data_IF_896671197208
#
_entry.id   IF_896671197208
#
_cell.length_a   1.000
_cell.length_b   1.000
_cell.length_c   1.000
_cell.angle_alpha   90.00
_cell.angle_beta   90.00
_cell.angle_gamma   90.00
#
_symmetry.space_group_name_H-M   'P 1'
#
loop_
_entity.id
_entity.type
_entity.pdbx_description
1 polymer ?
#
# COMPACT_ATOMS: atom_id res chain seq x y z
N UNK A 1 -55.32 49.19 -2.90
CA UNK A 1 -54.25 49.56 -3.66
C UNK A 1 -53.44 48.63 -2.81
N UNK A 2 -53.20 47.35 -2.93
CA UNK A 2 -52.62 45.88 -2.61
C UNK A 2 -51.50 45.93 -3.47
N UNK A 3 -50.50 46.22 -3.33
CA UNK A 3 -48.67 45.62 -3.86
C UNK A 3 -48.40 44.05 -3.86
N UNK A 4 -48.70 43.89 -5.11
CA UNK A 4 -47.85 42.38 -5.18
C UNK A 4 -46.17 42.09 -4.94
N UNK A 5 -45.74 41.76 -3.99
CA UNK A 5 -44.21 41.17 -3.65
C UNK A 5 -43.92 39.56 -4.38
N UNK A 6 -43.44 40.04 -5.93
CA UNK A 6 -43.29 39.10 -6.86
C UNK A 6 -41.45 38.55 -5.88
N UNK A 7 -41.99 37.39 -5.29
CA UNK A 7 -40.50 36.77 -4.82
C UNK A 7 -39.76 36.00 -6.28
N UNK A 8 -39.29 36.18 -6.59
CA UNK A 8 -37.46 35.82 -7.79
C UNK A 8 -37.03 34.55 -6.88
N UNK A 9 -37.35 33.41 -6.96
CA UNK A 9 -36.39 32.23 -6.48
C UNK A 9 -35.37 32.17 -7.50
N UNK A 10 -34.26 32.32 -6.91
CA UNK A 10 -33.12 31.93 -8.05
C UNK A 10 -32.42 30.81 -7.78
N UNK A 11 -33.16 29.84 -8.62
CA UNK A 11 -32.40 27.89 -8.41
C UNK A 11 -31.48 27.95 -9.16
N UNK A 12 -30.28 28.29 -7.89
CA UNK A 12 -28.58 27.90 -8.49
C UNK A 12 -28.28 26.60 -8.60
N UNK A 13 -29.07 26.03 -9.84
CA UNK A 13 -28.45 24.87 -10.40
C UNK A 13 -27.11 24.60 -9.86
N UNK A 14 -26.53 23.60 -8.59
CA UNK A 14 -25.13 23.22 -8.74
C UNK A 14 -25.21 22.18 -8.90
N UNK A 15 -24.33 22.20 -10.26
CA UNK A 15 -23.66 21.11 -10.88
C UNK A 15 -22.70 19.79 -9.77
N UNK A 16 -23.46 18.80 -9.58
CA UNK A 16 -22.38 18.33 -8.87
C UNK A 16 -22.08 17.16 -10.22
N UNK A 17 -20.59 17.74 -10.55
CA UNK A 17 -19.20 17.02 -10.97
C UNK A 17 -18.91 15.63 -10.53
N UNK A 18 -19.58 15.02 -11.09
CA UNK A 18 -19.30 13.39 -10.25
C UNK A 18 -18.39 13.20 -11.08
N UNK A 19 -16.86 12.75 -10.01
CA UNK A 19 -15.59 12.26 -10.31
C UNK A 19 -16.11 11.01 -10.31
N UNK A 20 -16.40 10.85 -11.29
CA UNK A 20 -16.01 9.52 -12.08
C UNK A 20 -14.51 8.76 -11.67
N UNK A 21 -14.60 8.17 -10.62
CA UNK A 21 -13.20 7.46 -10.44
C UNK A 21 -12.97 6.05 -11.74
N UNK A 22 -12.44 6.77 -12.84
CA UNK A 22 -11.98 6.12 -14.12
C UNK A 22 -10.87 4.90 -13.02
N UNK A 23 -11.56 3.58 -13.00
CA UNK A 23 -10.29 2.41 -12.49
C UNK A 23 -9.61 2.28 -13.73
N UNK A 24 -8.39 2.81 -13.48
CA UNK A 24 -7.37 2.08 -14.28
C UNK A 24 -7.57 1.22 -14.10
N UNK A 25 -7.96 0.30 -14.91
CA UNK A 25 -7.63 -1.35 -15.56
C UNK A 25 -6.15 -1.25 -15.85
N UNK A 26 -5.54 -1.42 -15.36
CA UNK A 26 -3.68 -1.16 -16.07
C UNK A 26 -3.57 -2.72 -16.48
N UNK A 27 -3.55 -2.47 -18.59
CA UNK A 27 -3.57 -3.67 -19.12
C UNK A 27 -2.58 -4.28 -19.00
N UNK A 28 -1.82 -5.51 -18.07
CA UNK A 28 -0.87 -6.64 -17.69
C UNK A 28 -0.05 -6.30 -18.77
N UNK A 29 -0.74 -6.31 -19.75
CA UNK A 29 -0.45 -6.84 -21.11
C UNK A 29 0.93 -5.73 -22.22
N UNK A 30 1.24 -4.78 -21.38
CA UNK A 30 2.59 -3.62 -22.26
C UNK A 30 3.64 -4.22 -21.35
N UNK A 31 3.78 -5.02 -20.30
CA UNK A 31 5.35 -4.88 -19.62
C UNK A 31 6.06 -5.87 -20.50
N UNK A 32 6.72 -5.62 -21.32
CA UNK A 32 8.10 -6.41 -21.59
C UNK A 32 8.89 -6.48 -20.42
N UNK A 33 10.15 -7.60 -19.86
CA UNK A 33 10.60 -7.41 -18.84
C UNK A 33 11.49 -6.64 -18.64
N UNK A 34 11.81 -5.29 -19.88
CA UNK A 34 12.57 -4.68 -19.60
C UNK A 34 12.37 -3.38 -19.25
N UNK A 35 10.95 -3.41 -19.06
CA UNK A 35 10.46 -1.91 -18.15
C UNK A 35 10.03 -1.58 -17.01
N UNK A 36 10.46 -2.66 -16.16
CA UNK A 36 10.30 -2.93 -15.00
C UNK A 36 11.57 -2.25 -13.78
N UNK A 37 12.49 -1.12 -14.86
CA UNK A 37 13.17 0.25 -14.29
C UNK A 37 12.12 1.32 -14.46
N UNK A 38 11.48 2.04 -13.74
CA UNK A 38 10.38 3.00 -13.22
C UNK A 38 10.62 4.39 -14.45
N UNK A 39 10.33 4.38 -15.76
CA UNK A 39 9.68 5.58 -16.64
C UNK A 39 8.07 6.12 -15.70
N UNK A 40 8.71 7.16 -15.36
CA UNK A 40 7.16 8.60 -15.51
C UNK A 40 6.74 8.41 -16.34
N UNK A 41 5.31 7.86 -15.92
CA UNK A 41 4.37 7.84 -17.40
C UNK A 41 3.94 9.31 -17.59
N UNK A 42 4.63 9.83 -18.66
CA UNK A 42 3.98 11.00 -18.90
C UNK A 42 2.90 10.68 -19.83
N UNK A 43 1.82 11.31 -19.15
CA UNK A 43 -0.57 10.92 -19.82
C UNK A 43 -0.05 11.91 -20.97
N UNK A 44 0.55 11.39 -22.18
CA UNK A 44 -0.47 11.94 -23.25
C UNK A 44 -0.41 10.63 -24.34
N UNK A 45 -1.87 10.45 -24.21
CA UNK A 45 -3.24 9.41 -24.86
C UNK A 45 -2.72 10.31 -26.32
N UNK A 46 -2.42 8.68 -26.65
CA UNK A 46 -2.57 8.71 -28.38
C UNK A 46 -3.24 7.05 -28.21
N UNK A 47 -4.50 7.51 -28.68
CA UNK A 47 -5.71 6.60 -29.13
C UNK A 47 -5.39 5.64 -30.58
N UNK A 48 -5.19 4.60 -30.70
CA UNK A 48 -5.32 3.91 -31.64
C UNK A 48 -3.93 2.74 -32.16
N UNK A 49 -4.40 1.66 -31.30
CA UNK A 49 -4.12 0.14 -31.92
C UNK A 49 -4.23 -1.13 -30.71
N UNK A 50 -5.70 -1.14 -30.82
CA UNK A 50 -6.27 -2.10 -30.17
C UNK A 50 -5.73 -3.82 -30.75
N UNK A 51 -3.94 -3.60 -29.83
CA UNK A 51 -3.52 -4.99 -30.49
C UNK A 51 -4.45 -6.09 -29.64
N UNK A 52 -5.11 -7.07 -30.39
CA UNK A 52 -5.81 -7.81 -29.71
C UNK A 52 -4.89 -9.07 -28.65
N UNK A 53 -5.25 -8.39 -27.40
CA UNK A 53 -4.50 -9.56 -26.08
C UNK A 53 -4.58 -11.00 -25.93
N UNK A 54 -3.17 -11.48 -26.21
CA UNK A 54 -3.40 -12.75 -26.62
C UNK A 54 -3.94 -13.05 -25.02
N UNK A 55 -4.78 -14.48 -24.95
CA UNK A 55 -5.66 -14.72 -24.13
C UNK A 55 -4.86 -15.62 -23.16
N UNK A 56 -4.91 -15.79 -21.95
CA UNK A 56 -4.40 -15.95 -20.80
C UNK A 56 -2.51 -16.03 -20.95
N UNK A 57 -2.39 -15.27 -21.25
CA UNK A 57 -0.53 -15.10 -21.23
C UNK A 57 -0.35 -13.48 -20.26
N UNK A 58 -0.06 -13.40 -19.03
CA UNK A 58 0.65 -12.14 -18.04
C UNK A 58 2.07 -11.75 -18.19
N UNK A 59 2.72 -11.19 -18.16
CA UNK A 59 3.93 -11.17 -18.00
C UNK A 59 4.82 -11.55 -19.14
N UNK A 60 4.15 -11.76 -20.21
CA UNK A 60 4.93 -12.60 -21.19
C UNK A 60 4.61 -14.18 -21.18
N UNK A 61 3.93 -14.80 -20.18
CA UNK A 61 3.73 -16.20 -20.07
C UNK A 61 2.76 -16.84 -20.19
N UNK A 62 2.19 -17.94 -20.62
CA UNK A 62 1.39 -18.61 -21.23
C UNK A 62 0.82 -19.17 -19.86
N UNK A 63 -0.45 -18.70 -19.27
CA UNK A 63 -0.80 -19.62 -17.91
C UNK A 63 -1.96 -20.26 -18.19
N UNK A 64 -2.88 -21.07 -16.84
CA UNK A 64 -3.80 -21.94 -16.96
C UNK A 64 -4.29 -21.06 -16.27
N UNK A 65 -6.23 -21.25 -16.27
CA UNK A 65 -6.61 -20.76 -15.06
C UNK A 65 -7.00 -21.67 -13.89
N UNK A 66 -7.17 -21.02 -12.60
CA UNK A 66 -7.74 -22.11 -11.84
C UNK A 66 -9.10 -21.65 -10.91
N UNK A 67 -9.57 -22.59 -10.38
CA UNK A 67 -10.72 -21.49 -9.91
C UNK A 67 -10.63 -22.77 -8.12
N UNK A 68 -11.13 -22.12 -7.52
CA UNK A 68 -11.42 -22.93 -6.02
C UNK A 68 -12.82 -22.59 -5.35
N UNK A 69 -13.49 -23.09 -4.78
CA UNK A 69 -14.71 -22.85 -4.13
C UNK A 69 -14.58 -23.05 -2.56
N UNK A 70 -14.65 -22.40 -1.57
CA UNK A 70 -14.95 -23.05 -0.20
C UNK A 70 -16.25 -22.27 0.26
N UNK A 71 -16.40 -23.17 0.96
CA UNK A 71 -18.00 -23.14 1.81
C UNK A 71 -17.35 -22.71 3.31
N UNK A 72 -18.50 -21.23 3.34
CA UNK A 72 -17.97 -20.70 4.19
C UNK A 72 -19.69 -20.40 4.90
N UNK A 73 -20.06 -21.36 6.13
CA UNK A 73 -21.22 -21.32 6.56
C UNK A 73 -22.22 -21.48 5.34
N UNK A 74 -23.35 -19.85 5.85
CA UNK A 74 -24.01 -19.58 4.85
C UNK A 74 -23.69 -19.12 3.54
N UNK A 75 -22.61 -18.51 3.28
CA UNK A 75 -21.43 -17.79 1.92
C UNK A 75 -21.05 -18.98 1.59
N UNK A 76 -20.34 -18.41 0.39
CA UNK A 76 -19.16 -19.14 -0.64
C UNK A 76 -18.13 -18.57 -0.79
N UNK A 77 -16.49 -18.84 -0.24
CA UNK A 77 -15.45 -17.95 -1.18
C UNK A 77 -15.36 -18.36 -2.47
N UNK A 78 -14.82 -17.83 -3.08
CA UNK A 78 -14.70 -18.16 -4.67
C UNK A 78 -13.17 -17.26 -5.04
N UNK A 79 -12.34 -18.39 -5.57
CA UNK A 79 -11.13 -17.83 -5.67
C UNK A 79 -10.78 -18.45 -7.58
N UNK A 80 -10.23 -17.31 -7.84
CA UNK A 80 -10.14 -16.98 -9.54
C UNK A 80 -8.60 -16.68 -9.49
N UNK A 81 -8.06 -17.35 -10.64
CA UNK A 81 -6.53 -17.22 -10.09
C UNK A 81 -5.90 -18.11 -11.45
N UNK A 82 -4.79 -17.44 -11.67
CA UNK A 82 -3.77 -18.50 -12.19
C UNK A 82 -2.55 -18.68 -12.49
N UNK A 83 -2.32 -20.32 -13.15
CA UNK A 83 -0.80 -20.12 -12.28
C UNK A 83 -0.15 -20.88 -13.87
N UNK A 84 1.00 -21.22 -13.34
CA UNK A 84 2.35 -21.90 -14.47
C UNK A 84 2.72 -23.35 -14.02
N UNK A 85 3.18 -23.95 -14.60
CA UNK A 85 3.74 -25.33 -14.54
C UNK A 85 5.31 -25.19 -14.59
N UNK A 86 5.93 -24.12 -14.10
CA UNK A 86 7.41 -23.72 -13.42
C UNK A 86 7.54 -24.26 -12.40
N UNK A 87 8.71 -24.87 -12.29
CA UNK A 87 9.17 -24.70 -10.84
C UNK A 87 10.38 -23.70 -10.23
N UNK A 88 10.53 -22.32 -11.19
CA UNK A 88 11.37 -21.69 -10.99
C UNK A 88 11.13 -20.54 -9.74
N UNK A 89 11.53 -20.05 -8.63
CA UNK A 89 11.22 -19.00 -7.91
C UNK A 89 12.08 -18.45 -8.42
N UNK A 90 11.53 -16.98 -8.46
CA UNK A 90 12.33 -15.63 -9.01
C UNK A 90 12.76 -15.14 -7.59
N UNK A 91 11.83 -15.46 -6.04
CA UNK A 91 13.03 -14.32 -5.36
C UNK A 91 12.01 -15.57 -3.97
N UNK A 92 13.92 -16.52 -3.73
CA UNK A 92 13.71 -17.12 -2.55
C UNK A 92 13.52 -16.57 -1.44
N UNK A 93 13.92 -15.22 -1.17
CA UNK A 93 13.94 -14.32 -0.10
C UNK A 93 12.89 -13.90 0.68
N UNK A 94 11.48 -14.24 -0.53
CA UNK A 94 10.13 -13.36 -0.03
C UNK A 94 9.62 -13.86 1.29
N UNK A 95 9.00 -13.64 1.65
CA UNK A 95 8.57 -14.11 2.94
C UNK A 95 7.48 -14.99 2.77
N UNK A 96 6.60 -14.97 1.65
CA UNK A 96 5.32 -15.82 0.70
C UNK A 96 5.78 -16.02 -0.31
N UNK A 97 5.41 -17.09 -0.70
CA UNK A 97 5.43 -17.55 -2.30
C UNK A 97 3.98 -18.40 -2.36
N UNK A 98 3.43 -18.07 -3.10
CA UNK A 98 1.59 -18.47 -3.06
C UNK A 98 2.04 -19.45 -4.39
N UNK A 99 1.33 -20.83 -4.18
CA UNK A 99 1.45 -22.17 -4.88
C UNK A 99 -0.02 -22.40 -5.10
N UNK A 100 -0.97 -23.08 -6.00
CA UNK A 100 -2.07 -23.68 -6.29
C UNK A 100 -1.46 -25.48 -5.70
N UNK A 101 -2.14 -25.54 -4.64
CA UNK A 101 -1.82 -27.40 -4.38
C UNK A 101 -2.73 -28.06 -5.15
N UNK A 102 -2.71 -29.09 -6.04
CA UNK A 102 -3.66 -29.82 -6.71
C UNK A 102 -4.12 -31.36 -5.79
N UNK A 103 -3.44 -31.33 -4.49
CA UNK A 103 -4.12 -32.46 -3.76
C UNK A 103 -5.29 -32.11 -3.20
N UNK A 104 -5.09 -30.85 -2.33
CA UNK A 104 -5.62 -29.96 -0.92
C UNK A 104 -7.06 -29.01 -2.01
N UNK A 105 -6.60 -28.94 -2.97
CA UNK A 105 -7.73 -27.77 -4.04
C UNK A 105 -7.49 -26.56 -3.35
N UNK A 106 -6.19 -26.00 -2.74
CA UNK A 106 -6.39 -25.04 -2.42
C UNK A 106 -4.94 -23.99 -2.46
N UNK A 107 -5.40 -23.15 -2.28
CA UNK A 107 -3.97 -22.12 -2.30
C UNK A 107 -3.45 -22.12 -0.91
N UNK A 108 -2.09 -22.43 -1.32
CA UNK A 108 -1.07 -22.23 0.02
C UNK A 108 0.07 -21.38 0.12
N UNK A 109 0.77 -21.11 1.03
CA UNK A 109 1.90 -20.60 1.10
C UNK A 109 3.38 -21.04 1.32
N UNK A 110 3.91 -21.29 1.14
CA UNK A 110 5.43 -21.79 1.38
C UNK A 110 6.68 -21.60 0.32
N UNK A 111 7.75 -21.79 1.57
CA UNK A 111 9.07 -21.60 0.64
C UNK A 111 9.73 -22.75 -0.17
N UNK A 112 9.08 -23.69 -0.04
CA UNK A 112 9.27 -24.68 -1.30
C UNK A 112 8.86 -25.20 -2.40
N UNK A 113 9.01 -25.84 -3.05
CA UNK A 113 7.97 -26.67 -4.41
C UNK A 113 8.05 -27.97 -4.10
N UNK A 114 6.99 -28.80 -3.83
CA UNK A 114 6.60 -29.80 -3.85
C UNK A 114 5.76 -30.50 -5.28
N UNK A 115 6.09 -31.41 -5.52
CA UNK A 115 5.52 -31.81 -6.85
C UNK A 115 4.12 -31.85 -7.38
N UNK A 116 3.15 -31.34 -6.18
CA UNK A 116 1.82 -31.47 -6.15
C UNK A 116 1.30 -29.59 -6.31
N UNK A 117 2.37 -29.14 -6.19
CA UNK A 117 2.76 -27.37 -6.46
C UNK A 117 2.30 -27.07 -7.33
N UNK A 118 1.80 -25.85 -7.81
CA UNK A 118 1.66 -24.97 -9.26
C UNK A 118 2.03 -23.22 -8.79
N UNK A 119 2.84 -22.69 -9.12
CA UNK A 119 3.36 -21.46 -8.90
C UNK A 119 2.08 -20.65 -9.42
N UNK A 120 1.26 -19.50 -8.59
CA UNK A 120 0.27 -18.62 -8.87
C UNK A 120 0.91 -17.48 -10.11
N UNK A 121 0.31 -17.21 -11.40
CA UNK A 121 0.76 -16.52 -11.78
C UNK A 121 -0.30 -15.77 -12.50
N UNK A 122 0.02 -14.12 -13.11
CA UNK A 122 -1.30 -13.20 -13.40
C UNK A 122 -2.42 -12.85 -12.40
N UNK A 123 -3.52 -12.50 -12.76
CA UNK A 123 -4.53 -12.34 -12.21
C UNK A 123 -5.33 -12.96 -11.15
N UNK A 124 -5.21 -12.75 -9.72
CA UNK A 124 -6.19 -12.90 -8.94
C UNK A 124 -7.34 -12.30 -8.29
N UNK A 125 -8.18 -12.78 -8.32
CA UNK A 125 -9.75 -12.31 -7.80
C UNK A 125 -10.28 -13.32 -6.57
N UNK A 126 -10.70 -12.95 -5.61
CA UNK A 126 -11.36 -13.42 -4.11
C UNK A 126 -12.82 -12.76 -4.35
N UNK A 127 -13.78 -13.82 -3.80
CA UNK A 127 -15.33 -13.09 -4.12
C UNK A 127 -15.79 -14.02 -2.93
N UNK A 128 -16.41 -12.68 -2.02
CA UNK A 128 -17.79 -13.68 -1.23
C UNK A 128 -18.82 -13.72 -1.71
N UNK A 129 -19.91 -15.07 -1.88
CA UNK A 129 -20.60 -15.05 -3.27
C UNK A 129 -20.15 -13.85 -4.47
N UNK A 130 -21.02 -13.04 -4.88
CA UNK A 130 -20.52 -12.06 -6.20
C UNK A 130 -19.92 -11.28 -5.94
N UNK A 131 -19.60 -10.64 -5.04
CA UNK A 131 -18.52 -9.60 -4.20
C UNK A 131 -17.68 -9.40 -4.43
N UNK A 132 -16.46 -8.55 -4.89
CA UNK A 132 -14.77 -8.84 -4.81
C UNK A 132 -14.99 -8.69 -3.61
N UNK A 133 -13.69 -9.66 -2.73
CA UNK A 133 -13.71 -8.77 -1.70
C UNK A 133 -11.62 -8.91 -1.62
N UNK A 134 -11.04 -9.29 -2.45
CA UNK A 134 -9.73 -8.57 -2.91
C UNK A 134 -9.19 -9.46 -4.16
N UNK A 135 -8.38 -8.86 -5.05
CA UNK A 135 -7.63 -8.85 -6.35
C UNK A 135 -6.24 -8.45 -6.44
N UNK A 136 -5.26 -8.79 -7.34
CA UNK A 136 -4.17 -8.43 -7.77
C UNK A 136 -3.62 -9.26 -8.43
N UNK A 137 -2.36 -9.40 -8.64
CA UNK A 137 -1.70 -10.15 -9.69
C UNK A 137 -0.66 -10.89 -8.78
N UNK A 138 -0.16 -12.13 -9.14
CA UNK A 138 0.77 -13.00 -8.98
C UNK A 138 1.86 -13.15 -9.96
N UNK A 139 3.40 -12.86 -9.81
CA UNK A 139 4.27 -13.18 -10.67
C UNK A 139 5.11 -14.52 -10.14
N UNK A 140 4.97 -15.63 -10.67
CA UNK A 140 5.84 -16.39 -10.40
C UNK A 140 5.70 -17.07 -8.85
N UNK A 141 4.42 -16.95 -8.05
CA UNK A 141 3.90 -17.33 -6.96
C UNK A 141 4.40 -15.89 -6.10
N UNK A 142 4.96 -14.87 -6.48
CA UNK A 142 4.92 -13.59 -5.64
C UNK A 142 4.12 -12.35 -5.72
N UNK A 143 3.57 -11.71 -4.95
CA UNK A 143 2.28 -10.76 -5.01
C UNK A 143 3.28 -9.29 -6.04
N UNK A 144 2.61 -8.96 -7.01
CA UNK A 144 3.07 -8.00 -7.52
C UNK A 144 2.37 -6.84 -8.19
N UNK A 145 2.98 -5.68 -8.06
CA UNK A 145 1.98 -4.42 -8.25
C UNK A 145 1.33 -4.32 -6.95
N UNK A 146 -0.09 -3.29 -7.59
CA UNK A 146 -1.09 -3.35 -6.95
C UNK A 146 -2.02 -4.43 -5.75
N UNK A 147 -2.56 -4.24 -4.98
CA UNK A 147 -3.42 -5.41 -4.06
C UNK A 147 -4.82 -4.59 -3.55
N UNK A 148 -6.00 -4.96 -4.07
CA UNK A 148 -6.86 -4.31 -2.97
C UNK A 148 -7.49 -5.08 -2.14
N UNK A 149 -8.05 -4.95 -0.61
CA UNK A 149 -9.14 -5.55 -0.39
C UNK A 149 -10.38 -4.60 -0.29
N UNK A 150 -11.70 -4.90 -0.12
CA UNK A 150 -12.99 -4.50 -0.25
C UNK A 150 -13.87 -5.11 0.82
N UNK A 151 -14.13 -4.12 1.44
CA UNK A 151 -15.39 -5.00 2.23
C UNK A 151 -16.69 -5.29 1.49
N UNK A 152 -17.83 -6.26 2.09
CA UNK A 152 -18.83 -5.98 1.31
C UNK A 152 -20.04 -4.93 1.15
N UNK A 153 -19.74 -4.07 1.36
CA UNK A 153 -20.46 -2.64 0.73
C UNK A 153 -19.35 -1.93 -0.28
N UNK A 154 -18.25 -2.84 -1.04
CA UNK A 154 -17.64 -2.41 -2.39
C UNK A 154 -16.38 -1.41 -1.94
N UNK A 155 -16.22 -0.77 -0.57
CA UNK A 155 -15.76 0.26 0.31
C UNK A 155 -14.32 -0.39 0.39
N UNK A 156 -13.03 0.78 -0.21
CA UNK A 156 -11.68 -0.06 -0.29
C UNK A 156 -11.37 0.07 1.17
N UNK A 157 -10.48 -1.21 1.79
CA UNK A 157 -10.50 -1.77 2.89
C UNK A 157 -9.07 -1.26 2.97
N UNK A 158 -8.59 -1.52 2.29
CA UNK A 158 -6.44 -1.85 2.05
C UNK A 158 -6.08 -1.52 0.90
N UNK A 159 -5.21 -0.83 0.52
CA UNK A 159 -4.59 -0.78 -0.76
C UNK A 159 -2.95 -1.24 -0.56
N UNK A 160 -2.65 -1.80 -0.56
CA UNK A 160 -1.16 -2.51 -0.97
C UNK A 160 -0.12 -2.57 -2.28
N UNK A 161 1.19 -2.35 -2.22
CA UNK A 161 1.83 -2.98 -3.56
C UNK A 161 2.91 -3.18 -3.14
N UNK A 162 3.63 -4.66 -4.42
CA UNK A 162 3.96 -5.16 -4.16
C UNK A 162 4.98 -5.15 -5.03
N UNK A 163 6.94 -5.62 -5.14
CA UNK A 163 7.52 -5.64 -6.23
C UNK A 163 8.18 -7.34 -5.35
N UNK A 164 8.22 -8.06 -6.64
CA UNK A 164 8.66 -9.43 -5.91
C UNK A 164 8.10 -9.88 -4.85
N UNK A 165 6.93 -9.69 -4.36
CA UNK A 165 6.99 -10.10 -2.81
C UNK A 165 7.12 -9.32 -2.01
N UNK A 166 7.89 -8.32 -1.90
CA UNK A 166 8.07 -7.39 -1.05
C UNK A 166 7.02 -5.92 -1.07
N UNK A 167 6.59 -6.06 0.19
CA UNK A 167 5.93 -4.50 0.03
C UNK A 167 6.50 -3.36 -0.02
N UNK A 168 5.90 -2.34 -1.02
CA UNK A 168 6.77 -1.13 -1.25
C UNK A 168 5.60 0.17 -1.14
N UNK A 169 5.05 0.11 0.25
CA UNK A 169 4.09 0.79 -0.07
C UNK A 169 3.80 1.07 2.00
N UNK A 170 3.67 2.84 2.29
CA UNK A 170 3.97 3.04 3.76
C UNK A 170 2.46 2.28 4.25
N UNK A 171 3.04 1.29 5.62
CA UNK A 171 1.34 1.05 6.82
C UNK A 171 1.05 2.15 6.85
N UNK A 172 -0.45 2.36 6.87
CA UNK A 172 -1.05 3.55 7.95
C UNK A 172 -1.50 2.63 8.95
N UNK A 173 -1.33 3.40 9.82
CA UNK A 173 -2.36 3.33 11.29
C UNK A 173 -3.17 4.62 11.72
N UNK A 174 -4.16 4.06 12.06
CA UNK A 174 -5.56 4.85 12.52
C UNK A 174 -5.34 5.20 14.18
N UNK A 175 -6.05 6.08 14.63
CA UNK A 175 -6.88 6.37 15.76
C UNK A 175 -8.34 5.40 16.02
N UNK A 176 -9.08 5.53 15.10
CA UNK A 176 -10.15 5.04 14.91
C UNK A 176 -10.74 3.41 13.92
N UNK A 177 -11.55 3.10 14.18
CA UNK A 177 -11.77 1.67 12.81
C UNK A 177 -12.33 2.39 11.93
N UNK A 178 -12.90 3.23 12.08
CA UNK A 178 -13.57 3.93 10.41
C UNK A 178 -12.20 4.45 9.88
N UNK A 179 -11.02 4.28 9.91
CA UNK A 179 -9.75 5.17 9.38
C UNK A 179 -10.06 6.44 8.85
N UNK A 180 -10.33 7.22 9.58
CA UNK A 180 -10.95 8.86 9.41
C UNK A 180 -8.77 9.23 10.25
N UNK A 181 -8.95 9.33 11.61
CA UNK A 181 -8.00 9.73 12.08
C UNK A 181 -6.54 9.21 11.94
N UNK A 182 -6.04 9.63 11.05
CA UNK A 182 -4.88 8.76 10.75
C UNK A 182 -3.87 8.72 11.92
N UNK A 183 -2.67 7.67 12.30
CA UNK A 183 -2.11 7.58 13.90
C UNK A 183 -1.14 7.80 13.45
N UNK A 184 -0.44 6.73 12.27
CA UNK A 184 0.79 6.55 12.04
C UNK A 184 1.12 6.69 10.75
N UNK A 185 2.42 6.55 9.91
CA UNK A 185 2.65 6.41 8.72
C UNK A 185 4.17 6.40 8.63
N UNK A 186 4.15 4.57 8.70
CA UNK A 186 5.38 3.48 8.78
C UNK A 186 6.05 3.66 7.06
N UNK A 187 7.06 4.37 6.57
CA UNK A 187 7.48 3.86 5.16
C UNK A 187 8.00 2.19 5.07
N UNK A 188 7.64 1.95 4.26
CA UNK A 188 8.07 0.45 3.76
C UNK A 188 8.28 0.19 2.28
N UNK A 189 9.91 -0.01 2.49
CA UNK A 189 10.56 -0.39 0.89
C UNK A 189 11.20 -1.88 1.22
N UNK A 190 10.78 -2.98 0.21
CA UNK A 190 11.28 -3.87 0.58
C UNK A 190 11.02 -4.99 1.66
N UNK A 191 9.77 -4.71 2.22
CA UNK A 191 9.47 -5.23 3.75
C UNK A 191 10.33 -4.60 5.06
N UNK A 192 11.19 -3.46 4.79
CA UNK A 192 11.80 -3.08 5.92
C UNK A 192 11.09 -1.73 6.16
N UNK A 193 11.29 -0.85 7.13
CA UNK A 193 10.89 0.63 7.28
C UNK A 193 11.95 1.18 6.87
N UNK A 194 11.82 2.08 5.88
CA UNK A 194 12.90 2.47 5.16
C UNK A 194 12.44 4.12 4.60
N UNK A 195 12.66 5.08 4.41
CA UNK A 195 11.92 6.09 4.14
C UNK A 195 11.57 7.19 5.46
N UNK A 196 10.36 8.48 4.99
CA UNK A 196 10.31 9.27 6.15
C UNK A 196 8.92 8.44 6.65
N UNK A 197 9.59 8.81 8.47
CA UNK A 197 8.37 8.50 9.64
C UNK A 197 7.30 9.71 9.79
N UNK A 198 6.12 9.84 9.95
CA UNK A 198 5.20 10.14 10.65
C UNK A 198 4.30 9.50 11.59
N UNK A 199 4.21 10.20 12.96
CA UNK A 199 2.93 10.07 14.11
C UNK A 199 2.40 11.00 14.34
N UNK A 200 1.04 11.09 14.04
CA UNK A 200 0.08 12.73 14.65
C UNK A 200 -0.47 12.56 15.52
N UNK A 201 -0.66 13.58 16.43
CA UNK A 201 -2.10 13.68 17.46
C UNK A 201 -3.61 13.16 16.66
N UNK A 202 -4.50 13.31 17.06
CA UNK A 202 -5.74 12.56 17.28
C UNK A 202 -6.43 13.51 16.16
N UNK A 203 -5.86 15.26 16.66
CA UNK A 203 -6.57 16.36 15.79
C UNK A 203 -6.11 16.40 14.70
N UNK A 204 -5.19 15.24 13.65
CA UNK A 204 -4.33 15.78 12.65
C UNK A 204 -3.03 16.14 12.88
N UNK A 205 -2.33 16.65 13.91
CA UNK A 205 -1.38 17.56 13.34
C UNK A 205 -0.44 16.75 13.99
N UNK A 206 1.13 16.57 13.62
CA UNK A 206 2.29 15.70 13.86
C UNK A 206 2.69 15.92 15.12
N UNK A 207 2.94 14.51 15.59
CA UNK A 207 2.83 14.62 16.95
C UNK A 207 4.87 14.09 17.20
N UNK A 208 5.09 13.66 16.19
CA UNK A 208 6.89 12.86 15.70
C UNK A 208 7.29 12.97 14.21
N UNK A 209 8.16 13.06 13.98
CA UNK A 209 8.76 12.69 12.43
C UNK A 209 10.17 12.21 12.29
N UNK A 210 10.48 11.50 11.30
CA UNK A 210 11.81 11.05 11.74
C UNK A 210 12.24 10.35 10.22
N UNK A 211 13.47 9.57 10.31
CA UNK A 211 13.53 8.98 9.13
C UNK A 211 14.15 7.02 9.15
N UNK A 212 13.66 6.60 9.12
CA UNK A 212 14.12 4.94 8.87
C UNK A 212 15.36 4.60 7.85
N UNK A 213 16.47 4.08 8.17
CA UNK A 213 17.29 2.99 7.24
C UNK A 213 17.05 1.96 7.69
N UNK A 214 16.66 0.62 6.74
CA UNK A 214 16.43 -0.86 7.30
C UNK A 214 16.15 -1.26 8.75
N UNK A 215 15.03 -0.80 8.95
CA UNK A 215 14.37 -0.63 10.34
C UNK A 215 15.10 -0.07 11.58
N UNK A 216 16.04 0.78 11.17
CA UNK A 216 16.61 1.48 11.98
C UNK A 216 16.26 3.13 12.10
N UNK A 217 16.44 3.63 13.23
CA UNK A 217 15.86 5.43 13.26
C UNK A 217 17.33 5.70 12.88
N UNK A 218 17.23 6.80 12.32
CA UNK A 218 18.15 7.18 11.55
C UNK A 218 18.55 8.89 11.33
N UNK A 219 19.59 10.08 11.46
CA UNK A 219 18.91 11.49 11.35
C UNK A 219 18.45 11.94 12.71
N UNK A 220 17.85 12.87 12.67
CA UNK A 220 17.14 13.83 13.32
C UNK A 220 15.96 13.69 13.42
N UNK A 221 15.05 12.47 14.87
CA UNK A 221 14.06 12.90 15.41
C UNK A 221 13.26 14.31 15.73
N UNK A 222 11.72 14.55 15.20
CA UNK A 222 11.83 15.56 16.53
C UNK A 222 10.03 15.19 16.56
N UNK A 223 9.82 15.73 17.83
CA UNK A 223 8.66 15.51 18.79
C UNK A 223 8.03 16.63 18.55
N UNK A 224 6.68 16.64 18.77
CA UNK A 224 5.71 17.50 19.04
C UNK A 224 5.02 17.97 20.12
N UNK A 225 4.71 18.99 20.65
CA UNK A 225 3.40 19.10 21.44
C UNK A 225 2.40 18.96 20.98
N UNK A 226 1.37 19.02 21.28
CA UNK A 226 -0.17 19.18 20.67
C UNK A 226 -0.66 20.28 19.95
N UNK A 227 0.04 21.69 20.58
CA UNK A 227 0.13 23.00 20.00
C UNK A 227 1.17 23.20 18.68
N UNK A 228 1.43 22.31 18.30
CA UNK A 228 2.25 22.05 17.01
C UNK A 228 3.59 22.39 17.23
N UNK A 229 4.22 23.11 18.56
CA UNK A 229 5.46 23.69 18.51
C UNK A 229 6.25 22.36 19.19
N UNK A 230 7.75 22.41 18.47
CA UNK A 230 8.45 21.52 18.79
C UNK A 230 8.61 21.25 20.83
N UNK A 231 8.77 19.99 20.88
CA UNK A 231 9.19 19.32 22.18
C UNK A 231 10.70 19.03 22.66
N UNK A 232 10.62 18.04 21.56
CA UNK A 232 12.53 17.54 21.71
C UNK A 232 12.73 17.11 20.16
N UNK A 233 14.28 17.63 20.15
CA UNK A 233 14.92 16.98 18.80
C UNK A 233 15.58 16.16 19.57
N UNK A 234 16.00 14.71 18.94
CA UNK A 234 16.86 13.68 19.40
C UNK A 234 17.72 13.20 17.95
N UNK A 235 19.01 13.25 18.55
CA UNK A 235 20.18 13.07 17.13
C UNK A 235 20.07 11.34 17.57
N UNK A 236 19.74 10.06 16.31
CA UNK A 236 20.01 9.02 16.25
C UNK A 236 21.21 9.08 15.13
N UNK A 237 22.41 8.09 15.08
CA UNK A 237 23.23 7.63 14.14
C UNK A 237 23.11 8.03 12.15
N UNK A 238 23.63 8.67 11.69
CA UNK A 238 23.21 8.73 10.50
C UNK A 238 23.36 7.20 9.70
N UNK A 239 23.99 6.16 10.70
CA UNK A 239 24.36 4.81 9.71
C UNK A 239 23.04 3.80 10.24
N UNK A 240 22.64 3.13 9.83
CA UNK A 240 21.89 2.12 10.18
C UNK A 240 22.53 1.11 11.07
N UNK A 241 22.08 0.50 12.05
CA UNK A 241 22.50 -0.58 12.77
C UNK A 241 23.70 -0.17 13.64
N UNK A 242 24.09 0.82 13.83
CA UNK A 242 25.01 1.92 14.55
C UNK A 242 24.64 1.39 16.16
N UNK A 243 25.39 1.15 16.78
CA UNK A 243 25.50 0.90 18.45
C UNK A 243 25.24 2.22 19.17
N UNK A 244 25.83 2.86 18.55
CA UNK A 244 25.77 4.56 18.92
C UNK A 244 24.15 5.00 19.68
N UNK A 245 24.32 5.18 20.70
CA UNK A 245 23.19 5.52 22.10
C UNK A 245 22.84 7.03 21.29
N UNK A 246 21.34 7.30 21.04
CA UNK A 246 20.93 8.32 20.56
C UNK A 246 20.97 9.20 21.81
N UNK A 247 20.75 10.36 21.41
CA UNK A 247 21.07 11.79 22.59
C UNK A 247 19.80 13.08 22.09
N UNK A 248 19.42 13.73 23.33
CA UNK A 248 18.67 14.54 22.89
C UNK A 248 19.26 15.78 22.29
N UNK A 249 19.05 16.67 21.32
CA UNK A 249 20.06 17.78 20.68
C UNK A 249 19.47 19.00 21.47
N UNK A 250 17.87 19.53 21.49
CA UNK A 250 17.71 20.09 21.99
C UNK A 250 16.20 19.63 22.75
N UNK A 251 15.62 20.56 23.76
CA UNK A 251 14.19 20.48 24.39
C UNK A 251 13.35 21.64 24.53
N UNK A 252 12.32 21.87 24.73
CA UNK A 252 11.63 22.91 24.86
C UNK A 252 10.24 22.51 25.24
N UNK A 253 9.78 23.71 26.42
CA UNK A 253 8.78 23.71 27.12
C UNK A 253 7.51 23.74 26.23
N UNK A 254 6.17 23.52 26.96
CA UNK A 254 5.06 23.58 26.37
C UNK A 254 4.68 24.83 25.85
N UNK A 255 5.21 25.97 26.43
CA UNK A 255 5.46 27.83 25.95
C UNK A 255 6.74 28.09 24.35
N UNK A 256 7.14 26.99 24.08
CA UNK A 256 7.99 26.97 23.23
C UNK A 256 9.10 27.64 24.05
N UNK A 257 9.58 27.91 24.93
CA UNK A 257 10.80 28.45 25.20
C UNK A 257 11.84 27.35 25.37
N UNK A 258 12.85 27.30 24.82
CA UNK A 258 14.18 26.42 24.98
C UNK A 258 14.56 26.03 26.43
N UNK A 259 14.54 24.89 26.93
CA UNK A 259 15.33 24.64 28.35
C UNK A 259 16.35 23.61 28.10
N UNK A 260 16.32 23.32 26.96
CA UNK A 260 18.17 22.29 26.91
C UNK A 260 18.42 22.33 25.62
N UNK A 261 19.80 23.05 25.33
CA UNK A 261 20.42 22.31 24.46
C UNK A 261 21.56 22.06 24.62
N UNK A 262 22.14 20.83 23.73
CA UNK A 262 23.51 19.70 24.31
C UNK A 262 24.64 21.06 23.71
N UNK A 263 24.72 21.68 22.83
CA UNK A 263 25.87 22.64 22.10
C UNK A 263 26.26 23.48 23.20
N UNK A 264 25.42 24.10 24.04
CA UNK A 264 25.52 24.99 24.99
C UNK A 264 26.38 24.24 26.09
N UNK A 265 26.45 22.94 26.27
CA UNK A 265 26.98 22.45 27.85
C UNK A 265 28.60 21.75 27.34
N UNK A 266 28.41 21.70 25.61
CA UNK A 266 29.56 20.93 24.70
C UNK A 266 30.72 21.84 24.84
N UNK A 267 30.93 23.29 25.31
CA UNK A 267 31.70 24.32 24.71
C UNK A 267 32.55 24.65 26.10
N UNK A 268 32.77 23.99 27.31
CA UNK A 268 33.62 23.66 28.40
C UNK A 268 34.35 23.04 28.11
#
# INVERSE_FOLDING_TARGET
>A
MFMRLTFIVFFTTINYISFSQDIFRLNADTISGDDLLFKSVDDTLSINNKKKTKKNIFFGIKTKKGFIRVPQGRNNIYENFHFILSSEIKNPYAQEIHFFDKKSRKIIRSKSISDNTLLLHGPYIKRLNNQVIEEGYFYYGLKQGRWIRLNRSDILQDKENYTLGWQNESLRYYWDYDKVNLKEIIPIKYGEMHGKYYAFFRDGKVAARGEYINNSKVGTWTEFFNSGKKKREIKYDDLPFSTNPSFIIREWNNNGKLIYDRNLFTKN
#
